data_IF_989870911738
#
_entry.id   IF_989870911738
#
_cell.length_a   1.000
_cell.length_b   1.000
_cell.length_c   1.000
_cell.angle_alpha   90.00
_cell.angle_beta   90.00
_cell.angle_gamma   90.00
#
_symmetry.space_group_name_H-M   'P 1'
#
loop_
_entity.id
_entity.type
_entity.pdbx_description
1 polymer ?
#
# COMPACT_ATOMS: atom_id res chain seq x y z
N UNK A 1 -1.91 15.35 -7.57
CA UNK A 1 -2.51 15.20 -6.16
C UNK A 1 -2.34 16.48 -5.70
N UNK A 2 -3.37 17.17 -5.10
CA UNK A 2 -3.18 18.54 -4.23
C UNK A 2 -2.48 18.06 -3.20
N UNK A 3 -1.40 19.01 -2.85
CA UNK A 3 -0.39 19.01 -1.70
C UNK A 3 -1.38 19.59 -0.48
N UNK A 4 -1.86 18.52 0.40
CA UNK A 4 -2.27 18.72 1.76
C UNK A 4 -1.73 18.17 2.68
N UNK A 5 -2.16 18.86 4.14
CA UNK A 5 -1.85 17.88 5.32
C UNK A 5 -2.57 16.76 5.64
N UNK A 6 -2.16 16.00 6.25
CA UNK A 6 -2.87 14.53 7.32
C UNK A 6 -4.07 15.51 8.10
N UNK A 7 -4.13 16.46 8.46
CA UNK A 7 -5.25 17.19 9.11
C UNK A 7 -6.01 17.87 8.37
N UNK A 8 -5.91 18.69 7.44
CA UNK A 8 -6.23 19.15 5.91
C UNK A 8 -7.30 18.32 5.31
N UNK A 9 -6.93 16.96 5.21
CA UNK A 9 -7.07 15.85 4.56
C UNK A 9 -8.53 15.31 5.48
N UNK A 10 -8.26 14.92 6.63
CA UNK A 10 -8.89 14.61 7.55
C UNK A 10 -10.09 15.65 7.95
N UNK A 11 -10.16 17.49 8.16
CA UNK A 11 -11.42 17.96 7.97
C UNK A 11 -11.97 18.09 7.15
N UNK A 12 -11.83 17.69 6.07
CA UNK A 12 -12.04 17.79 4.47
C UNK A 12 -12.68 16.25 4.07
N UNK A 13 -12.65 15.33 5.05
CA UNK A 13 -13.67 14.03 4.93
C UNK A 13 -12.89 13.22 3.86
N UNK A 14 -11.28 13.34 3.40
CA UNK A 14 -10.88 12.61 2.32
C UNK A 14 -9.89 11.45 3.48
N UNK A 15 -10.09 10.13 2.76
CA UNK A 15 -8.99 9.03 3.17
C UNK A 15 -7.58 9.12 2.96
N UNK A 16 -7.32 10.29 1.78
CA UNK A 16 -5.92 10.09 1.38
C UNK A 16 -5.46 11.43 1.31
N UNK A 17 -3.96 11.87 1.47
CA UNK A 17 -3.37 12.92 1.93
C UNK A 17 -2.12 12.89 0.64
N UNK A 18 -1.68 14.11 0.17
CA UNK A 18 -0.04 14.29 -0.11
C UNK A 18 0.64 15.20 -0.09
N UNK A 19 1.41 14.90 0.17
CA UNK A 19 2.63 16.26 0.96
C UNK A 19 4.01 16.36 0.00
N UNK A 20 3.56 16.18 -1.35
CA UNK A 20 4.51 16.54 -2.51
C UNK A 20 6.02 15.92 -2.34
N UNK A 21 5.86 14.88 -1.09
CA UNK A 21 7.36 14.28 -0.84
C UNK A 21 7.47 13.18 -1.12
N UNK A 22 8.58 12.33 -1.75
CA UNK A 22 8.52 10.91 -1.87
C UNK A 22 8.44 10.33 -0.43
N UNK A 23 7.59 8.78 -0.48
CA UNK A 23 8.07 7.69 0.51
C UNK A 23 9.28 7.69 0.35
N UNK A 24 9.88 7.04 1.73
CA UNK A 24 11.28 6.61 2.12
C UNK A 24 11.38 5.03 1.08
N UNK A 25 10.55 5.47 0.50
CA UNK A 25 10.94 4.01 -1.03
C UNK A 25 10.97 4.73 -2.35
N UNK A 26 10.85 5.72 -2.27
CA UNK A 26 10.98 6.90 -3.81
C UNK A 26 9.43 6.82 -3.90
N UNK A 27 8.31 6.39 -3.45
CA UNK A 27 7.14 6.67 -3.91
C UNK A 27 6.34 7.82 -3.95
N UNK A 28 6.01 8.55 -5.33
CA UNK A 28 5.22 10.08 -5.07
C UNK A 28 4.04 9.45 -5.45
N UNK A 29 3.62 9.22 -4.14
CA UNK A 29 1.72 8.77 -4.05
C UNK A 29 1.28 9.49 -2.62
N UNK A 30 0.20 9.40 -2.70
CA UNK A 30 -0.73 9.79 -1.60
C UNK A 30 -0.70 8.80 -0.69
N UNK A 31 -0.74 9.35 0.92
CA UNK A 31 -0.86 8.71 1.89
C UNK A 31 -2.20 8.38 3.08
N UNK A 32 -2.32 7.01 3.47
CA UNK A 32 -3.59 7.08 3.66
C UNK A 32 -3.36 8.12 5.27
N UNK A 33 -4.74 9.02 5.51
CA UNK A 33 -5.48 9.55 6.82
C UNK A 33 -5.53 8.71 8.00
N UNK A 34 -5.83 7.53 7.99
CA UNK A 34 -5.69 6.72 9.14
C UNK A 34 -4.32 6.76 10.09
N UNK A 35 -3.44 6.11 9.15
CA UNK A 35 -2.06 5.45 9.72
C UNK A 35 -1.18 6.28 8.88
N UNK A 36 -1.02 7.27 8.03
CA UNK A 36 -0.05 7.96 7.61
C UNK A 36 1.12 7.19 6.26
N UNK A 37 0.40 6.06 5.93
CA UNK A 37 1.49 4.84 5.49
C UNK A 37 1.07 5.46 3.56
N UNK A 38 2.34 5.27 2.71
CA UNK A 38 2.21 5.73 1.84
C UNK A 38 0.92 4.37 0.89
N UNK A 39 0.74 4.92 0.00
CA UNK A 39 -0.71 3.84 -0.64
C UNK A 39 0.02 3.34 -1.55
N UNK A 40 1.18 3.74 -2.53
CA UNK A 40 1.73 2.50 -3.63
C UNK A 40 2.65 1.58 -2.28
N UNK A 41 2.94 1.81 -0.99
CA UNK A 41 4.06 0.60 -0.35
C UNK A 41 2.78 -0.16 0.20
N UNK A 42 1.62 0.03 0.27
CA UNK A 42 0.62 -1.01 1.30
C UNK A 42 0.25 -1.76 -0.08
N UNK A 43 0.23 -1.27 -1.65
CA UNK A 43 -0.71 -1.91 -2.89
C UNK A 43 0.98 -2.82 -3.32
N UNK A 44 1.99 -2.66 -3.16
CA UNK A 44 3.06 -3.59 -3.42
C UNK A 44 2.95 -4.36 -2.28
N UNK A 45 3.01 -3.97 -1.12
CA UNK A 45 3.26 -5.11 0.07
C UNK A 45 2.00 -6.45 -0.17
N UNK A 46 0.56 -5.53 -0.33
CA UNK A 46 -0.48 -6.61 -0.58
C UNK A 46 -0.03 -7.45 -1.95
N UNK A 47 0.38 -6.69 -3.14
CA UNK A 47 0.66 -7.98 -4.44
C UNK A 47 1.57 -9.16 -4.12
N UNK A 48 2.73 -8.73 -3.65
CA UNK A 48 4.17 -9.78 -2.75
C UNK A 48 3.12 -10.70 -2.16
N UNK A 49 2.30 -10.17 -0.93
CA UNK A 49 1.48 -11.21 -0.16
C UNK A 49 0.52 -11.91 -0.74
N UNK A 50 -0.14 -11.67 -1.69
CA UNK A 50 -0.56 -12.07 -2.76
C UNK A 50 0.63 -13.48 -3.43
N UNK A 51 1.25 -12.86 -3.88
CA UNK A 51 2.23 -13.90 -4.88
C UNK A 51 2.87 -15.01 -4.23
N UNK A 52 3.37 -14.66 -2.79
CA UNK A 52 4.02 -15.79 -2.16
C UNK A 52 3.38 -16.56 -1.75
N UNK A 53 1.46 -16.48 -1.33
CA UNK A 53 0.89 -17.20 -1.11
C UNK A 53 0.50 -18.15 -2.01
N UNK A 54 0.51 -17.54 -3.13
CA UNK A 54 -0.13 -18.67 -4.15
C UNK A 54 1.05 -19.58 -4.29
N UNK A 55 2.33 -18.94 -4.37
CA UNK A 55 3.64 -19.66 -4.66
C UNK A 55 3.52 -21.06 -3.89
N UNK A 56 3.04 -20.68 -2.20
CA UNK A 56 3.42 -21.64 -1.36
C UNK A 56 2.06 -22.58 -1.49
N UNK A 57 0.77 -22.06 -2.10
CA UNK A 57 -0.26 -23.06 -2.05
C UNK A 57 0.13 -23.89 -3.21
N UNK A 58 0.81 -23.58 -4.37
CA UNK A 58 1.11 -24.44 -5.74
C UNK A 58 1.97 -25.45 -5.43
N UNK A 59 3.05 -24.86 -4.54
CA UNK A 59 3.92 -26.11 -3.85
C UNK A 59 3.75 -27.36 -3.21
N UNK A 60 2.60 -26.47 -2.21
CA UNK A 60 1.57 -27.63 -1.31
C UNK A 60 0.63 -28.66 -1.78
N UNK A 61 0.56 -27.96 -3.18
CA UNK A 61 -0.30 -28.97 -3.74
C UNK A 61 0.31 -30.07 -4.84
N UNK A 62 1.60 -29.36 -5.59
CA UNK A 62 2.86 -30.51 -5.98
C UNK A 62 2.60 -31.76 -5.05
N UNK A 63 3.53 -31.37 -3.62
CA UNK A 63 3.63 -32.05 -2.30
C UNK A 63 2.65 -33.22 -2.39
N UNK A 64 0.96 -32.88 -2.40
CA UNK A 64 0.34 -33.73 -2.00
C UNK A 64 -0.42 -34.33 -2.81
N UNK A 65 -0.02 -33.98 -4.38
CA UNK A 65 -0.62 -34.81 -5.40
C UNK A 65 0.29 -34.77 -6.79
N UNK A 66 1.36 -34.74 -6.22
CA UNK A 66 2.27 -34.89 -7.67
C UNK A 66 2.97 -36.35 -7.69
#
# INVERSE_FOLDING_TARGET
MKIITRVEAAKLGLNKFYTGKACKHGHHSERWVNNGGCVQCTIERVYRQRRDLIETMKAAQEVAYG
#
